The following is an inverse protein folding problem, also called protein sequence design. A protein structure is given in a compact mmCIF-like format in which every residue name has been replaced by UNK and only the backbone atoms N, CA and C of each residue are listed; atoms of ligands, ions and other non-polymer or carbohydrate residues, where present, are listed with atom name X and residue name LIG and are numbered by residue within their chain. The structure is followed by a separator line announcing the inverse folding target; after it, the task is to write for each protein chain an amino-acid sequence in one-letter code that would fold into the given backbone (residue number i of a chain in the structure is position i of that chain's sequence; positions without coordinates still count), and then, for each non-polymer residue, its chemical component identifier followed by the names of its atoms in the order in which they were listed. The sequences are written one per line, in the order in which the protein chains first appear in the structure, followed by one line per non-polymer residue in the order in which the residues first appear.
data_IF_154713508595
#
_entry.id   IF_154713508595
#
_cell.length_a   1.000
_cell.length_b   1.000
_cell.length_c   1.000
_cell.angle_alpha   90.00
_cell.angle_beta   90.00
_cell.angle_gamma   90.00
#
_symmetry.space_group_name_H-M   'P 1'
#
loop_
_entity.id
_entity.type
_entity.pdbx_description
1 polymer ?
#
# COMPACT_ATOMS: atom_id res chain seq x y z
N UNK A 1 30.08 -12.37 35.43
CA UNK A 1 30.26 -11.57 34.45
C UNK A 1 31.59 -10.65 34.68
N UNK A 2 32.89 -11.18 34.24
CA UNK A 2 34.57 -10.68 34.10
C UNK A 2 34.62 -9.30 34.26
N UNK A 3 35.17 -8.62 35.10
CA UNK A 3 35.28 -6.91 35.36
C UNK A 3 35.58 -6.35 34.03
N UNK A 4 36.49 -6.85 33.10
CA UNK A 4 37.08 -6.57 31.96
C UNK A 4 35.56 -6.54 30.95
N UNK A 5 34.48 -7.44 30.93
CA UNK A 5 33.64 -7.02 30.16
C UNK A 5 32.99 -5.77 30.27
N UNK A 6 32.84 -5.35 31.60
CA UNK A 6 32.36 -4.26 32.03
C UNK A 6 32.74 -2.97 31.44
N UNK A 7 34.49 -3.06 31.38
CA UNK A 7 35.25 -1.94 30.74
C UNK A 7 34.74 -2.07 29.34
N UNK A 8 35.19 -3.13 28.71
CA UNK A 8 34.71 -2.99 27.56
C UNK A 8 33.31 -2.55 26.77
N UNK A 9 32.28 -3.04 27.73
CA UNK A 9 30.88 -2.21 27.36
C UNK A 9 31.08 -0.62 27.44
N UNK A 10 31.52 -0.29 28.84
CA UNK A 10 31.46 1.13 29.01
C UNK A 10 32.36 2.01 27.96
N UNK A 11 33.82 1.56 26.95
CA UNK A 11 34.44 2.08 26.64
C UNK A 11 32.97 2.33 24.98
N UNK A 12 32.75 0.68 24.27
CA UNK A 12 31.75 0.55 23.68
C UNK A 12 30.66 1.81 23.63
N UNK A 13 29.99 1.99 24.45
CA UNK A 13 29.13 2.85 25.11
C UNK A 13 29.53 4.58 24.42
N UNK A 14 30.60 5.00 25.60
CA UNK A 14 31.47 6.20 25.03
C UNK A 14 31.90 6.89 23.41
N UNK A 15 32.51 5.40 22.91
CA UNK A 15 32.72 5.76 21.77
C UNK A 15 31.67 6.13 20.38
N UNK A 16 30.48 4.86 20.95
CA UNK A 16 29.54 4.86 19.85
C UNK A 16 28.38 6.04 20.28
N UNK A 17 28.31 6.58 21.61
CA UNK A 17 27.83 7.75 22.53
C UNK A 17 27.36 8.88 21.28
N UNK A 18 28.42 9.28 20.39
CA UNK A 18 28.20 10.48 19.54
C UNK A 18 27.46 9.94 18.46
N UNK A 19 27.42 8.83 17.64
CA UNK A 19 26.38 8.44 16.74
C UNK A 19 24.98 7.51 17.17
N UNK A 20 24.92 7.48 18.12
CA UNK A 20 23.88 6.72 18.67
C UNK A 20 22.91 8.72 18.96
N UNK A 21 23.58 9.86 19.80
CA UNK A 21 22.99 10.89 19.80
C UNK A 21 22.51 11.67 18.50
N UNK A 22 23.20 11.60 17.36
CA UNK A 22 22.99 12.06 16.20
C UNK A 22 21.91 10.84 15.39
N UNK A 23 21.80 9.63 15.81
CA UNK A 23 21.05 9.43 15.11
C UNK A 23 19.70 9.57 15.98
N UNK A 24 19.73 9.47 17.08
CA UNK A 24 18.28 10.09 17.81
C UNK A 24 18.18 11.37 17.67
N UNK A 25 18.69 12.50 17.16
CA UNK A 25 18.55 13.73 16.94
C UNK A 25 17.86 13.71 15.41
N UNK A 26 18.30 12.80 14.52
CA UNK A 26 17.96 12.92 13.03
C UNK A 26 16.35 12.13 13.09
N UNK A 27 16.15 11.21 14.20
CA UNK A 27 15.12 11.07 14.03
C UNK A 27 14.28 11.66 14.38
N UNK A 28 14.69 12.45 15.67
CA UNK A 28 13.25 13.40 16.78
C UNK A 28 13.50 14.30 15.27
N UNK A 29 14.09 14.86 14.16
CA UNK A 29 13.79 16.13 13.53
C UNK A 29 13.14 15.46 12.50
N UNK A 30 13.52 14.58 11.89
CA UNK A 30 12.03 14.03 10.85
C UNK A 30 10.71 13.58 11.30
N UNK A 31 10.48 13.44 12.97
CA UNK A 31 9.75 13.20 13.45
C UNK A 31 8.80 14.43 14.03
N UNK A 32 9.05 15.56 14.16
CA UNK A 32 8.98 16.77 14.43
C UNK A 32 8.39 17.49 12.45
N UNK A 33 8.98 17.28 11.55
CA UNK A 33 8.64 17.77 10.33
C UNK A 33 6.95 16.15 9.68
N UNK A 34 6.97 14.84 9.98
CA UNK A 34 6.51 14.21 9.60
C UNK A 34 5.08 14.70 10.16
N UNK A 35 4.76 14.55 11.81
CA UNK A 35 4.03 15.00 12.60
C UNK A 35 3.02 16.09 11.95
N UNK A 36 3.44 17.18 11.78
CA UNK A 36 2.33 18.37 11.55
C UNK A 36 2.04 18.18 9.83
N UNK A 37 2.81 17.56 9.07
CA UNK A 37 2.40 16.99 7.93
C UNK A 37 1.54 15.92 7.93
N UNK A 38 1.60 14.90 8.89
CA UNK A 38 0.79 13.70 8.13
C UNK A 38 -1.07 14.65 9.68
N UNK A 39 -0.54 15.43 10.09
CA UNK A 39 -1.68 16.09 10.83
C UNK A 39 -2.54 16.93 9.77
N UNK A 40 -1.59 17.79 9.09
CA UNK A 40 -2.20 18.61 8.09
C UNK A 40 -2.71 17.71 7.29
N UNK A 41 -2.20 16.91 6.77
CA UNK A 41 -3.24 15.62 5.92
C UNK A 41 -4.24 15.35 6.07
N UNK A 42 -4.12 14.77 7.34
CA UNK A 42 -5.83 14.26 7.60
C UNK A 42 -6.31 15.37 8.24
N UNK A 43 -6.32 16.23 8.49
CA UNK A 43 -7.18 17.99 8.81
C UNK A 43 -7.56 18.29 7.39
N UNK A 44 -7.13 17.96 6.05
CA UNK A 44 -7.77 17.71 4.49
C UNK A 44 -8.39 17.25 4.55
N UNK A 45 -8.64 15.98 4.70
CA UNK A 45 -9.44 14.70 4.30
C UNK A 45 -11.05 14.73 4.36
N UNK A 46 -11.40 13.72 3.98
CA UNK A 46 -12.90 13.60 3.86
C UNK A 46 -13.18 12.95 5.18
N UNK A 47 -12.63 12.12 5.58
CA UNK A 47 -12.94 11.27 7.10
C UNK A 47 -12.88 12.09 7.93
N UNK A 48 -11.90 13.38 8.06
CA UNK A 48 -12.15 14.42 9.11
C UNK A 48 -12.76 15.29 8.97
N UNK A 49 -13.51 15.80 7.75
CA UNK A 49 -14.75 16.44 7.42
C UNK A 49 -16.24 15.94 8.04
N UNK A 50 -15.91 14.23 7.82
CA UNK A 50 -17.18 13.87 8.32
C UNK A 50 -17.54 13.11 9.37
N UNK A 51 -16.39 12.32 10.23
CA UNK A 51 -16.44 12.44 11.81
C UNK A 51 -16.00 13.38 12.33
N UNK A 52 -14.87 14.30 12.12
CA UNK A 52 -14.39 15.50 13.25
C UNK A 52 -13.66 15.02 14.33
N UNK A 53 -12.73 13.88 13.87
CA UNK A 53 -12.22 12.69 15.05
C UNK A 53 -10.65 13.57 15.63
N UNK A 54 -10.23 13.34 16.30
CA UNK A 54 -8.70 13.70 16.92
C UNK A 54 -7.80 13.54 16.36
N UNK A 55 -6.80 13.65 15.67
CA UNK A 55 -5.62 13.35 14.83
C UNK A 55 -4.84 12.43 16.29
N UNK A 56 -4.58 11.07 16.02
CA UNK A 56 -3.74 9.90 16.53
C UNK A 56 -2.45 9.74 15.65
N UNK A 57 -1.29 9.53 16.01
CA UNK A 57 -0.47 8.58 15.57
C UNK A 57 -0.87 7.44 15.37
N UNK A 58 -0.32 7.32 13.20
CA UNK A 58 -0.22 6.40 12.85
C UNK A 58 -1.86 6.43 12.02
N UNK A 59 -2.90 7.27 12.53
CA UNK A 59 -4.15 7.72 11.97
C UNK A 59 -3.74 6.87 10.39
N UNK A 60 -3.17 8.09 9.52
CA UNK A 60 -2.89 7.85 7.88
C UNK A 60 -2.72 6.25 7.70
N UNK A 61 -2.01 5.42 8.53
CA UNK A 61 -2.21 4.20 8.33
C UNK A 61 -3.07 3.06 9.05
N UNK A 62 -3.96 3.77 9.34
CA UNK A 62 -4.87 2.55 9.41
C UNK A 62 -6.27 2.51 8.47
N UNK A 63 -6.40 1.09 8.50
CA UNK A 63 -7.21 0.27 7.76
C UNK A 63 -8.78 1.34 7.32
N UNK A 64 -9.23 1.65 8.15
CA UNK A 64 -10.54 3.03 8.44
C UNK A 64 -9.81 3.91 7.50
N UNK A 65 -9.20 5.13 8.11
CA UNK A 65 -8.72 6.01 7.35
C UNK A 65 -8.54 6.05 5.75
N UNK A 66 -7.70 4.49 5.40
CA UNK A 66 -7.43 4.43 4.04
C UNK A 66 -8.02 4.37 3.32
N UNK A 67 -8.77 3.19 3.56
CA UNK A 67 -10.45 2.86 3.07
C UNK A 67 -11.60 4.06 2.98
N UNK A 68 -11.22 3.94 3.94
CA UNK A 68 -12.69 5.57 3.75
C UNK A 68 -12.27 6.64 2.47
N UNK A 69 -11.11 7.39 2.72
CA UNK A 69 -10.78 8.47 1.62
C UNK A 69 -10.32 7.41 0.19
N UNK A 70 -9.94 6.23 0.40
CA UNK A 70 -10.34 5.59 -1.26
C UNK A 70 -11.73 5.46 -1.86
N UNK A 71 -12.56 5.24 -0.71
CA UNK A 71 -13.59 5.23 -1.56
C UNK A 71 -14.46 6.24 -1.62
N UNK A 72 -14.48 7.37 -1.10
CA UNK A 72 -14.91 8.90 -1.27
C UNK A 72 -14.05 9.15 -2.33
N UNK A 73 -12.82 9.39 -2.66
CA UNK A 73 -12.00 10.01 -3.92
C UNK A 73 -12.68 9.16 -5.03
N UNK A 74 -13.10 7.52 -5.23
CA UNK A 74 -13.65 6.83 -6.21
C UNK A 74 -15.12 7.09 -6.28
N UNK A 75 -15.81 7.66 -5.52
CA UNK A 75 -17.65 7.82 -5.20
C UNK A 75 -18.27 6.75 -5.50
N UNK A 76 -17.25 5.93 -4.71
CA UNK A 76 -18.30 4.52 -4.57
C UNK A 76 -19.55 4.17 -3.86
N UNK A 77 -20.58 3.77 -4.28
CA UNK A 77 -21.65 3.54 -3.35
C UNK A 77 -21.53 2.90 -2.02
N UNK A 78 -20.90 2.83 -1.30
CA UNK A 78 -20.09 1.71 -0.14
C UNK A 78 -21.02 2.80 1.29
N UNK A 79 -21.95 2.12 1.70
CA UNK A 79 -22.36 2.74 3.33
C UNK A 79 -21.22 2.63 4.26
N UNK A 80 -20.13 3.30 4.80
CA UNK A 80 -19.67 3.46 5.71
C UNK A 80 -20.21 3.69 7.02
N UNK A 81 -20.24 3.46 7.96
CA UNK A 81 -20.93 3.28 9.08
C UNK A 81 -19.92 3.04 10.62
N UNK A 82 -19.61 4.08 11.23
CA UNK A 82 -19.04 4.02 12.76
C UNK A 82 -19.87 4.16 13.91
N UNK A 83 -19.87 3.05 14.84
CA UNK A 83 -20.56 2.99 16.09
C UNK A 83 -20.67 4.16 17.17
N UNK A 84 -21.32 4.44 17.29
CA UNK A 84 -21.52 5.21 18.82
C UNK A 84 -21.16 4.98 20.05
N UNK A 85 -21.48 3.42 20.06
CA UNK A 85 -21.58 2.74 21.40
C UNK A 85 -20.18 2.22 21.64
N UNK A 86 -19.00 1.90 20.55
CA UNK A 86 -17.88 1.61 21.07
C UNK A 86 -16.70 1.90 19.97
N UNK A 87 -17.03 2.85 19.03
CA UNK A 87 -16.51 3.55 18.20
C UNK A 87 -16.15 2.79 16.77
N UNK A 88 -16.53 1.19 16.38
CA UNK A 88 -16.36 0.18 15.69
C UNK A 88 -16.64 0.93 14.22
N UNK A 89 -15.87 0.48 13.91
CA UNK A 89 -15.90 1.21 12.26
C UNK A 89 -16.28 0.46 10.91
N UNK A 90 -17.03 0.22 10.01
CA UNK A 90 -17.63 -0.49 8.89
C UNK A 90 -18.21 -0.79 7.98
N UNK A 91 -18.65 -1.29 7.18
CA UNK A 91 -18.80 -0.65 5.98
C UNK A 91 -20.05 -1.96 5.54
N UNK A 92 -21.09 -1.62 4.91
CA UNK A 92 -22.19 -2.17 4.05
C UNK A 92 -21.86 -2.16 2.25
N UNK A 93 -20.77 -3.58 1.79
CA UNK A 93 -21.38 -3.21 0.20
C UNK A 93 -21.72 -4.68 -0.12
N UNK A 94 -23.10 -4.42 -1.47
CA UNK A 94 -23.62 -5.32 -1.92
C UNK A 94 -24.50 -6.51 -0.75
N UNK A 95 -24.90 -5.99 -0.11
CA UNK A 95 -25.32 -6.78 1.18
C UNK A 95 -24.63 -7.59 2.48
N UNK A 96 -22.89 -7.39 2.30
CA UNK A 96 -22.36 -7.71 3.03
C UNK A 96 -21.48 -6.99 3.94
N UNK A 97 -21.99 -6.75 5.13
CA UNK A 97 -20.86 -6.13 6.20
C UNK A 97 -19.36 -5.97 6.09
N UNK A 98 -18.45 -5.95 6.12
CA UNK A 98 -17.05 -5.91 6.05
C UNK A 98 -16.51 -4.90 7.01
N UNK A 99 -15.80 -5.78 7.96
CA UNK A 99 -15.00 -5.42 8.99
C UNK A 99 -13.57 -5.20 8.52
N UNK A 100 -12.84 -4.30 9.32
CA UNK A 100 -11.24 -4.28 9.35
C UNK A 100 -10.65 -4.97 10.75
N UNK A 101 -9.71 -5.46 10.64
CA UNK A 101 -8.93 -6.00 11.20
C UNK A 101 -8.27 -5.52 12.59
N UNK A 102 -8.55 -5.75 13.67
CA UNK A 102 -7.88 -5.20 14.76
C UNK A 102 -6.35 -5.90 15.29
N UNK A 103 -6.13 -6.96 14.25
CA UNK A 103 -4.50 -7.84 14.13
C UNK A 103 -3.35 -7.35 13.18
N UNK A 104 -2.18 -7.44 13.41
CA UNK A 104 -1.32 -7.09 12.46
C UNK A 104 -1.07 -7.98 11.01
N UNK A 105 -0.99 -9.03 11.57
CA UNK A 105 -1.00 -10.57 10.10
C UNK A 105 -1.36 -11.81 10.68
N UNK A 106 -1.55 -12.54 9.54
CA UNK A 106 -2.18 -13.83 9.73
C UNK A 106 -1.77 -14.76 8.99
N UNK A 107 -1.36 -15.98 9.28
CA UNK A 107 -0.25 -16.67 8.80
C UNK A 107 -1.34 -18.27 9.17
N UNK A 108 -1.00 -19.40 8.39
CA UNK A 108 -1.21 -20.84 8.75
C UNK A 108 0.03 -21.58 9.40
N UNK A 109 -0.48 -21.94 10.41
CA UNK A 109 0.36 -22.61 11.55
C UNK A 109 0.03 -24.48 10.35
N UNK A 110 1.00 -24.56 9.92
CA UNK A 110 0.92 -25.64 9.46
C UNK A 110 0.89 -27.14 10.43
N UNK A 111 1.65 -27.17 11.72
CA UNK A 111 1.90 -27.70 12.67
C UNK A 111 0.86 -28.22 13.41
N UNK A 112 0.18 -27.02 13.52
CA UNK A 112 -1.24 -27.30 14.42
C UNK A 112 -2.79 -27.31 13.38
N UNK A 113 -2.15 -27.27 12.07
CA UNK A 113 -3.14 -27.10 10.74
C UNK A 113 -4.29 -25.78 10.99
N UNK A 114 -3.49 -25.06 11.42
CA UNK A 114 -4.92 -23.58 11.93
C UNK A 114 -4.27 -22.43 11.78
N UNK A 115 -5.42 -21.61 11.49
CA UNK A 115 -4.88 -20.05 11.10
C UNK A 115 -4.74 -19.29 12.47
N UNK A 116 -4.11 -18.35 12.46
CA UNK A 116 -3.27 -17.70 13.77
C UNK A 116 -3.19 -16.40 13.13
N UNK A 117 -3.89 -15.61 13.73
CA UNK A 117 -3.57 -13.58 13.90
C UNK A 117 -2.59 -13.30 14.87
N UNK A 118 -1.92 -12.78 14.13
CA UNK A 118 -0.98 -11.88 15.43
C UNK A 118 -1.28 -10.53 15.88
N UNK A 119 -1.23 -10.40 17.34
CA UNK A 119 -1.52 -8.83 17.89
C UNK A 119 -0.65 -8.47 18.75
N UNK A 120 0.32 -7.52 18.19
CA UNK A 120 1.87 -7.34 19.39
C UNK A 120 2.80 -8.48 19.22
N UNK A 121 3.00 -9.04 18.25
CA UNK A 121 3.72 -10.19 18.43
C UNK A 121 2.96 -11.68 19.02
N UNK A 122 2.18 -11.93 19.53
CA UNK A 122 1.28 -12.76 20.05
C UNK A 122 0.34 -13.35 18.94
N UNK A 123 0.90 -14.75 18.70
CA UNK A 123 -0.24 -15.19 17.79
C UNK A 123 -1.67 -16.05 18.38
N UNK A 124 -2.39 -15.93 18.26
CA UNK A 124 -3.33 -16.76 18.43
C UNK A 124 -4.50 -17.52 17.54
N UNK A 125 -5.59 -18.12 17.72
CA UNK A 125 -6.35 -18.22 16.71
C UNK A 125 -7.06 -17.91 15.90
N UNK A 126 -7.13 -17.62 15.17
CA UNK A 126 -7.63 -16.60 13.79
C UNK A 126 -9.35 -16.46 14.27
N UNK A 127 -9.75 -17.55 14.69
CA UNK A 127 -11.26 -18.10 14.60
C UNK A 127 -11.54 -17.30 15.63
N UNK A 128 -10.61 -17.60 16.88
CA UNK A 128 -11.46 -16.53 18.02
C UNK A 128 -11.15 -15.19 17.79
N UNK A 129 -10.00 -14.44 17.20
CA UNK A 129 -9.77 -13.13 16.58
C UNK A 129 -11.03 -12.87 16.54
N UNK A 130 -11.80 -13.27 15.08
CA UNK A 130 -12.63 -12.72 14.12
C UNK A 130 -13.89 -12.91 15.52
N UNK A 131 -14.07 -13.94 15.73
CA UNK A 131 -15.45 -13.56 16.60
C UNK A 131 -15.58 -13.01 17.39
N UNK A 132 -14.51 -12.03 17.90
CA UNK A 132 -14.02 -11.70 19.37
C UNK A 132 -14.64 -10.08 18.30
N UNK A 133 -13.83 -9.75 16.86
CA UNK A 133 -14.43 -8.48 16.24
C UNK A 133 -16.16 -8.61 16.01
N UNK A 134 -16.43 -9.44 15.49
CA UNK A 134 -17.99 -9.88 15.42
C UNK A 134 -18.83 -9.62 16.19
N UNK A 135 -18.49 -10.02 18.07
CA UNK A 135 -19.36 -9.99 18.70
C UNK A 135 -19.83 -8.35 19.39
N UNK A 136 -18.72 -7.63 18.52
CA UNK A 136 -18.89 -6.24 19.03
C UNK A 136 -20.04 -5.41 17.65
N UNK A 137 -20.05 -6.37 17.04
CA UNK A 137 -21.25 -5.42 16.35
C UNK A 137 -22.52 -5.31 17.03
N UNK A 138 -23.63 -4.12 16.91
CA UNK A 138 -24.78 -3.76 17.47
C UNK A 138 -25.90 -4.64 16.91
N UNK A 139 -25.64 -4.82 15.56
CA UNK A 139 -26.12 -5.23 14.69
C UNK A 139 -26.73 -6.57 13.98
N UNK A 140 -27.98 -7.15 14.94
CA UNK A 140 -28.43 -8.42 13.95
C UNK A 140 -28.28 -8.60 12.66
N UNK A 141 -27.08 -9.56 12.35
CA UNK A 141 -26.56 -9.63 10.82
C UNK A 141 -26.31 -11.05 10.88
N UNK A 142 -26.73 -11.77 9.81
CA UNK A 142 -26.34 -13.22 9.72
C UNK A 142 -24.74 -13.04 9.45
N UNK A 143 -23.71 -13.87 10.74
CA UNK A 143 -22.70 -14.19 10.33
C UNK A 143 -21.93 -14.64 8.88
N UNK A 144 -22.43 -14.89 7.84
CA UNK A 144 -22.09 -15.58 7.10
C UNK A 144 -21.79 -13.93 6.42
N UNK A 145 -22.71 -13.38 6.20
CA UNK A 145 -22.49 -12.00 5.28
C UNK A 145 -21.77 -11.23 6.04
N UNK A 146 -20.85 -11.45 6.98
CA UNK A 146 -19.45 -10.81 7.59
C UNK A 146 -18.12 -11.32 6.86
N UNK A 147 -17.56 -10.48 6.50
CA UNK A 147 -16.12 -10.33 6.03
C UNK A 147 -14.82 -9.37 6.49
N UNK A 148 -13.94 -9.98 6.87
CA UNK A 148 -12.68 -9.16 7.10
C UNK A 148 -12.41 -8.53 5.74
N UNK A 149 -12.51 -7.41 5.89
CA UNK A 149 -11.66 -6.66 4.61
C UNK A 149 -10.17 -6.96 4.94
N UNK A 150 -8.67 -7.63 4.47
CA UNK A 150 -7.39 -8.22 4.94
C UNK A 150 -6.67 -7.37 3.32
N UNK A 151 -5.54 -6.93 3.80
CA UNK A 151 -4.42 -6.34 2.90
C UNK A 151 -3.74 -7.56 2.74
N UNK A 152 -3.13 -7.86 1.19
CA UNK A 152 -2.16 -8.91 0.99
C UNK A 152 -1.34 -8.86 1.81
N UNK A 153 -0.90 -7.36 2.19
CA UNK A 153 1.08 -7.94 3.22
C UNK A 153 0.31 -8.00 4.84
N UNK A 154 -0.90 -8.40 4.79
CA UNK A 154 -0.96 -8.98 5.97
C UNK A 154 -0.25 -10.79 6.00
N UNK A 155 -0.60 -11.13 5.65
CA UNK A 155 -0.21 -12.61 5.03
C UNK A 155 1.46 -12.60 4.33
N UNK A 156 2.38 -13.07 5.54
CA UNK A 156 3.86 -13.15 5.22
C UNK A 156 4.17 -14.09 4.38
N UNK A 157 3.58 -15.05 4.03
CA UNK A 157 3.71 -16.02 2.80
C UNK A 157 3.84 -14.93 1.66
N UNK A 158 4.80 -15.47 0.24
CA UNK A 158 4.44 -14.58 -0.86
C UNK A 158 3.43 -15.19 -1.42
N UNK A 159 3.57 -16.79 -1.40
CA UNK A 159 2.10 -17.44 -2.36
C UNK A 159 1.05 -18.08 -1.30
N UNK A 160 0.24 -17.90 -1.63
CA UNK A 160 -1.19 -18.02 -0.86
C UNK A 160 -1.96 -19.35 -1.60
N UNK A 161 -1.62 -19.67 -3.09
CA UNK A 161 -1.94 -20.69 -4.19
C UNK A 161 -2.08 -22.54 -3.08
N UNK A 162 -3.24 -22.59 -3.24
CA UNK A 162 -3.33 -23.90 -2.73
C UNK A 162 -3.41 -24.32 -0.95
N UNK A 163 -3.38 -23.03 -0.34
CA UNK A 163 -3.84 -22.86 0.87
C UNK A 163 -5.27 -22.46 1.13
N UNK A 164 -6.32 -22.92 1.34
CA UNK A 164 -7.72 -22.49 1.76
C UNK A 164 -7.97 -21.24 2.88
N UNK A 165 -7.97 -20.31 2.03
CA UNK A 165 -8.08 -19.43 3.03
C UNK A 165 -9.50 -19.26 3.71
N UNK A 166 -9.82 -18.46 4.96
CA UNK A 166 -11.21 -18.37 5.44
C UNK A 166 -12.11 -18.02 4.56
N UNK A 167 -13.49 -18.29 4.44
CA UNK A 167 -14.46 -17.55 3.74
C UNK A 167 -14.31 -16.38 4.27
N UNK A 168 -14.63 -15.92 5.41
CA UNK A 168 -14.94 -14.74 5.85
C UNK A 168 -13.70 -13.81 5.70
N UNK A 169 -12.71 -14.06 4.72
CA UNK A 169 -11.75 -13.00 4.41
C UNK A 169 -12.02 -12.59 3.07
N UNK A 170 -11.87 -11.34 3.22
CA UNK A 170 -11.93 -10.95 1.64
C UNK A 170 -10.39 -10.10 1.45
N UNK A 171 -9.37 -10.71 0.28
CA UNK A 171 -8.13 -10.58 0.24
C UNK A 171 -8.41 -9.03 -0.59
N UNK A 172 -7.71 -8.30 -0.39
CA UNK A 172 -7.33 -7.07 -1.34
C UNK A 172 -6.11 -6.81 -1.00
N UNK A 173 -5.50 -6.16 -2.48
CA UNK A 173 -4.23 -5.70 -2.44
C UNK A 173 -4.05 -4.88 -1.47
N UNK A 174 -4.57 -3.46 -1.56
CA UNK A 174 -4.89 -2.07 -0.71
C UNK A 174 -6.23 -1.47 -0.43
N UNK A 175 -5.92 -1.41 0.99
CA UNK A 175 -7.62 -0.74 1.52
C UNK A 175 -8.00 0.16 0.98
N UNK A 176 -7.25 1.41 0.29
CA UNK A 176 -7.15 2.55 -0.33
C UNK A 176 -7.61 2.23 -1.53
N UNK A 177 -7.96 1.42 -2.74
CA UNK A 177 -8.07 0.84 -3.36
C UNK A 177 -8.66 -0.68 -3.41
N UNK A 178 -9.17 -1.07 -2.88
CA UNK A 178 -10.37 -2.18 -2.30
C UNK A 178 -11.09 -1.96 -3.40
N UNK A 179 -11.90 -2.42 -3.71
CA UNK A 179 -12.50 -3.45 -5.00
C UNK A 179 -12.32 -3.11 -6.14
N UNK A 180 -11.09 -2.48 -6.29
CA UNK A 180 -10.31 -2.49 -7.68
C UNK A 180 -9.86 -4.07 -8.13
N UNK A 181 -9.54 -4.43 -9.06
CA UNK A 181 -8.71 -5.46 -9.17
C UNK A 181 -9.08 -7.27 -8.93
N UNK A 182 -10.01 -7.24 -7.90
CA UNK A 182 -10.30 -8.28 -7.67
C UNK A 182 -10.69 -9.63 -7.82
N UNK A 183 -11.02 -9.33 -9.30
CA UNK A 183 -11.28 -11.10 -9.95
C UNK A 183 -9.86 -11.67 -10.05
N UNK A 184 -8.76 -10.96 -10.06
CA UNK A 184 -7.29 -11.32 -10.55
C UNK A 184 -6.97 -12.45 -9.36
N UNK A 185 -6.55 -13.53 -9.52
CA UNK A 185 -6.21 -14.48 -8.98
C UNK A 185 -5.05 -14.38 -8.69
N UNK A 186 -4.25 -13.63 -9.02
CA UNK A 186 -2.32 -12.69 -8.93
C UNK A 186 -2.63 -12.10 -7.15
N UNK A 187 -3.84 -11.61 -7.12
CA UNK A 187 -3.65 -11.29 -5.60
C UNK A 187 -3.23 -12.30 -4.40
N UNK A 188 -3.00 -13.96 -4.66
CA UNK A 188 -2.48 -15.01 -3.87
C UNK A 188 -0.87 -15.04 -4.07
N UNK A 189 -0.34 -14.29 -5.23
CA UNK A 189 1.08 -14.08 -5.15
C UNK A 189 1.65 -13.23 -5.17
N UNK A 190 2.94 -13.12 -4.23
CA UNK A 190 3.51 -11.78 -4.06
C UNK A 190 4.68 -12.03 -4.84
N UNK A 191 5.00 -10.89 -6.25
CA UNK A 191 6.34 -11.40 -7.18
C UNK A 191 7.31 -11.24 -6.30
N UNK A 192 8.59 -12.29 -6.50
CA UNK A 192 9.73 -11.98 -5.41
C UNK A 192 10.88 -11.92 -6.52
N UNK A 193 10.81 -11.69 -8.02
CA UNK A 193 11.87 -11.43 -8.93
C UNK A 193 11.01 -10.75 -9.96
N UNK A 194 11.96 -10.26 -11.10
CA UNK A 194 11.38 -9.37 -12.51
C UNK A 194 10.27 -10.51 -12.98
N UNK A 195 10.68 -11.66 -13.18
CA UNK A 195 10.28 -12.95 -13.94
C UNK A 195 8.98 -12.95 -13.54
N UNK A 196 8.58 -13.63 -12.38
CA UNK A 196 7.26 -13.47 -11.63
C UNK A 196 6.47 -12.62 -12.20
N UNK A 197 6.62 -11.13 -11.60
CA UNK A 197 6.20 -10.24 -12.04
C UNK A 197 5.96 -9.77 -13.53
N UNK A 198 6.61 -9.94 -14.76
CA UNK A 198 6.16 -10.38 -15.65
C UNK A 198 5.47 -10.89 -16.45
N UNK A 199 5.57 -12.26 -15.84
CA UNK A 199 4.36 -12.85 -16.07
C UNK A 199 3.08 -12.60 -15.08
N UNK A 200 3.08 -12.08 -14.66
CA UNK A 200 1.83 -11.46 -13.93
C UNK A 200 1.30 -10.47 -14.69
N UNK A 201 2.58 -9.24 -15.02
CA UNK A 201 1.56 -8.29 -16.19
C UNK A 201 1.19 -9.17 -17.46
N UNK A 202 1.30 -9.94 -18.02
CA UNK A 202 1.19 -10.80 -19.26
C UNK A 202 -0.07 -11.26 -18.85
N UNK A 203 -0.82 -11.75 -17.81
CA UNK A 203 -1.89 -12.17 -17.36
C UNK A 203 -2.96 -11.17 -16.86
N UNK A 204 -2.30 -9.78 -16.89
CA UNK A 204 -3.46 -8.84 -16.19
C UNK A 204 -4.03 -8.43 -17.62
N UNK A 205 -5.10 -8.37 -17.44
CA UNK A 205 -6.06 -7.74 -18.50
C UNK A 205 -6.15 -6.08 -18.60
N UNK A 206 -6.08 -5.60 -19.92
CA UNK A 206 -6.15 -4.37 -20.29
C UNK A 206 -4.96 -3.77 -20.02
N UNK A 207 -3.76 -4.30 -19.55
CA UNK A 207 -2.65 -3.73 -19.08
C UNK A 207 -1.44 -3.76 -21.25
N UNK A 208 -1.46 -1.79 -20.67
CA UNK A 208 -0.69 -1.14 -22.24
C UNK A 208 0.44 -1.26 -22.43
N UNK A 209 1.06 -0.73 -23.37
CA UNK A 209 1.89 -0.42 -23.77
C UNK A 209 2.93 -2.19 -24.10
N UNK A 210 4.22 -1.80 -24.67
CA UNK A 210 5.52 -2.96 -24.71
C UNK A 210 6.24 -3.44 -23.52
N UNK A 211 6.20 -4.62 -23.07
CA UNK A 211 7.56 -4.56 -22.01
C UNK A 211 8.25 -6.25 -22.25
N UNK A 212 9.63 -5.80 -22.13
CA UNK A 212 10.13 -7.15 -21.94
C UNK A 212 11.11 -7.25 -20.36
N UNK A 213 11.62 -8.48 -19.97
CA UNK A 213 12.24 -8.52 -19.29
C UNK A 213 14.12 -8.27 -19.67
N UNK A 214 14.90 -7.51 -19.28
CA UNK A 214 16.49 -6.95 -19.73
C UNK A 214 16.97 -7.52 -18.60
N UNK A 215 17.54 -8.94 -19.23
CA UNK A 215 18.36 -10.05 -18.06
C UNK A 215 17.54 -10.40 -17.02
N UNK A 216 17.73 -10.45 -15.79
CA UNK A 216 17.01 -11.16 -15.13
C UNK A 216 16.29 -10.68 -13.99
N UNK A 217 17.02 -9.26 -13.61
CA UNK A 217 16.90 -8.36 -12.88
C UNK A 217 15.60 -7.28 -12.90
N UNK A 218 15.39 -6.94 -14.30
CA UNK A 218 14.84 -5.53 -14.24
C UNK A 218 13.14 -5.80 -15.67
N UNK A 219 12.80 -4.94 -15.34
CA UNK A 219 11.17 -5.22 -16.24
C UNK A 219 11.50 -4.15 -17.41
N UNK A 220 12.04 -3.53 -18.31
CA UNK A 220 11.69 -2.46 -19.31
C UNK A 220 10.44 -2.34 -19.85
N UNK A 221 9.66 -1.28 -19.46
CA UNK A 221 8.05 -1.25 -20.03
C UNK A 221 8.00 0.07 -20.37
N UNK A 222 7.56 -0.04 -21.80
CA UNK A 222 7.43 0.98 -23.17
C UNK A 222 5.71 1.52 -22.87
N UNK A 223 5.45 2.00 -22.01
CA UNK A 223 4.25 2.23 -21.85
C UNK A 223 3.94 3.54 -23.09
N UNK A 224 4.86 4.39 -22.93
CA UNK A 224 4.13 6.33 -23.37
C UNK A 224 5.41 6.36 -24.65
N UNK A 225 4.91 6.50 -25.86
CA UNK A 225 5.78 7.19 -26.62
C UNK A 225 7.45 7.86 -26.25
N UNK A 226 7.03 8.76 -25.96
CA UNK A 226 8.51 9.37 -25.25
C UNK A 226 8.86 9.21 -23.92
N UNK A 227 8.56 8.11 -23.27
CA UNK A 227 9.01 7.43 -21.76
C UNK A 227 9.01 6.02 -21.42
N UNK A 228 9.47 5.64 -20.90
CA UNK A 228 10.10 4.37 -20.36
C UNK A 228 9.94 4.21 -18.97
N UNK A 229 9.75 3.27 -18.43
CA UNK A 229 9.43 2.42 -17.16
C UNK A 229 10.25 1.55 -16.75
N UNK A 230 11.40 1.53 -15.44
CA UNK A 230 12.05 0.58 -15.24
C UNK A 230 11.54 0.29 -13.95
N UNK A 231 11.35 -1.43 -14.31
CA UNK A 231 11.03 -2.04 -12.72
C UNK A 231 12.24 -3.23 -12.21
N UNK A 232 12.71 -2.86 -11.26
CA UNK A 232 13.24 -3.75 -10.58
C UNK A 232 12.49 -4.01 -9.99
N UNK A 233 12.73 -5.25 -8.95
CA UNK A 233 12.21 -6.59 -8.41
C UNK A 233 12.95 -7.39 -7.02
N UNK A 234 12.80 -6.80 -5.75
CA UNK A 234 13.68 -6.86 -4.75
C UNK A 234 12.88 -7.54 -3.50
N UNK A 235 13.18 -8.69 -3.02
CA UNK A 235 12.45 -8.76 -1.47
C UNK A 235 11.81 -8.26 -0.79
N UNK A 236 13.03 -7.00 -0.30
CA UNK A 236 12.75 -5.44 0.43
C UNK A 236 12.19 -4.37 -0.17
N UNK A 237 12.84 -4.32 -1.07
CA UNK A 237 12.65 -3.03 -1.87
C UNK A 237 12.87 -2.82 -3.26
N UNK A 238 11.16 -3.14 -3.85
CA UNK A 238 11.81 -2.78 -5.20
C UNK A 238 11.55 -1.09 -5.76
N UNK A 239 12.34 -1.48 -6.85
CA UNK A 239 12.28 0.01 -7.78
C UNK A 239 11.49 0.46 -9.28
N UNK A 240 10.87 1.35 -9.25
CA UNK A 240 10.37 1.97 -10.46
C UNK A 240 10.93 3.24 -10.84
N UNK A 241 11.17 3.15 -11.33
CA UNK A 241 11.99 4.49 -13.04
C UNK A 241 11.02 4.77 -13.31
N UNK A 242 10.73 6.18 -13.25
CA UNK A 242 9.99 7.09 -14.83
C UNK A 242 11.18 7.75 -15.61
N UNK A 243 11.69 7.45 -16.96
CA UNK A 243 12.55 8.31 -17.66
C UNK A 243 12.17 8.57 -19.43
N UNK A 244 12.54 9.70 -19.38
CA UNK A 244 12.42 10.67 -20.62
C UNK A 244 13.42 9.40 -21.60
N UNK A 245 12.42 8.85 -22.83
CA UNK A 245 13.38 8.73 -24.00
C UNK A 245 13.31 9.86 -24.76
N UNK A 246 14.60 10.10 -25.73
CA UNK A 246 14.83 11.04 -26.49
C UNK A 246 16.21 9.90 -27.71
N UNK A 247 15.11 9.96 -29.10
CA UNK A 247 15.68 9.68 -29.99
C UNK A 247 16.04 7.69 -29.53
N UNK A 248 14.90 7.54 -29.44
CA UNK A 248 15.13 5.86 -28.90
C UNK A 248 15.83 5.48 -28.18
N UNK A 249 16.83 6.75 -27.05
CA UNK A 249 17.57 5.78 -25.72
C UNK A 249 17.04 6.35 -24.62
N UNK A 250 17.23 5.84 -23.50
CA UNK A 250 17.04 6.99 -22.17
C UNK A 250 17.70 8.48 -22.00
N UNK A 251 17.85 9.31 -22.08
CA UNK A 251 17.84 10.71 -21.99
C UNK A 251 18.26 11.20 -20.71
N UNK A 252 17.09 11.11 -19.59
CA UNK A 252 17.42 11.53 -18.11
C UNK A 252 16.32 10.67 -17.31
N UNK A 253 16.12 10.56 -16.10
CA UNK A 253 15.21 10.15 -15.42
C UNK A 253 14.03 11.64 -15.00
N UNK A 254 12.90 11.35 -15.17
CA UNK A 254 12.09 12.03 -14.49
C UNK A 254 11.90 11.54 -13.02
N UNK A 255 11.52 11.06 -12.35
CA UNK A 255 11.09 10.01 -11.11
C UNK A 255 11.62 8.76 -10.74
N UNK A 256 11.44 8.39 -9.59
CA UNK A 256 11.55 6.97 -9.53
C UNK A 256 11.12 7.19 -7.71
N UNK A 257 10.79 5.91 -7.67
CA UNK A 257 10.32 5.62 -6.11
C UNK A 257 10.56 3.67 -5.73
N UNK A 258 9.91 3.54 -4.85
CA UNK A 258 10.74 2.42 -4.05
C UNK A 258 9.36 1.68 -3.04
N UNK A 259 8.47 1.08 -3.84
CA UNK A 259 7.27 0.07 -3.61
C UNK A 259 7.88 -1.03 -2.91
N UNK A 260 7.22 -1.82 -2.16
CA UNK A 260 7.83 -3.12 -1.72
C UNK A 260 7.33 -4.14 -2.76
N UNK A 261 7.32 -5.13 -2.31
CA UNK A 261 7.26 -6.06 -3.60
C UNK A 261 6.07 -6.79 -3.35
N UNK A 262 4.84 -5.94 -2.46
CA UNK A 262 3.44 -6.52 -1.34
C UNK A 262 2.67 -5.22 -2.71
N UNK A 263 3.25 -3.79 -3.15
CA UNK A 263 2.32 -2.83 -3.82
C UNK A 263 2.95 -2.92 -5.13
N UNK A 264 4.48 -3.51 -5.66
CA UNK A 264 4.59 -2.97 -7.02
C UNK A 264 3.67 -3.90 -8.17
N UNK A 265 2.86 -4.64 -8.05
CA UNK A 265 1.74 -5.28 -8.68
C UNK A 265 0.58 -4.54 -9.02
N UNK A 266 0.06 -3.67 -7.76
CA UNK A 266 -0.76 -2.92 -7.40
C UNK A 266 -0.21 -1.59 -8.01
N UNK A 267 0.95 -0.84 -8.21
CA UNK A 267 1.18 0.09 -8.93
C UNK A 267 1.11 -0.07 -10.48
N UNK A 268 1.79 -1.00 -10.74
CA UNK A 268 1.63 -1.54 -12.07
C UNK A 268 0.55 -1.66 -12.58
N UNK A 269 -0.63 -1.90 -12.27
CA UNK A 269 -2.52 -1.57 -12.56
C UNK A 269 -2.62 -0.38 -12.71
N UNK A 270 -2.08 0.43 -11.53
CA UNK A 270 -2.49 1.93 -11.49
C UNK A 270 -2.00 2.33 -12.08
N UNK A 271 -0.50 2.27 -12.90
CA UNK A 271 -0.38 2.62 -14.23
C UNK A 271 -0.39 2.50 -15.47
N UNK A 272 -0.50 1.22 -15.70
CA UNK A 272 -0.64 0.41 -17.21
C UNK A 272 -2.00 0.05 -17.85
N UNK A 273 -3.35 0.22 -16.73
CA UNK A 273 -4.54 -0.40 -17.22
C UNK A 273 -5.01 0.46 -18.00
N UNK A 274 -5.76 0.60 -19.20
CA UNK A 274 -6.25 1.38 -20.05
C UNK A 274 -7.01 1.96 -19.50
N UNK A 275 -7.16 3.43 -19.97
CA UNK A 275 -7.82 4.07 -19.45
C UNK A 275 -7.50 4.90 -17.96
N UNK A 276 -6.40 4.52 -17.25
CA UNK A 276 -6.07 5.09 -16.24
C UNK A 276 -4.62 6.26 -16.77
N UNK A 277 -4.59 7.35 -15.74
CA UNK A 277 -3.02 8.11 -15.61
C UNK A 277 -2.33 7.83 -14.51
N UNK A 278 -1.06 8.23 -15.34
CA UNK A 278 -0.21 8.75 -14.64
C UNK A 278 0.11 10.25 -14.26
N UNK A 279 -0.10 11.16 -13.24
CA UNK A 279 0.57 12.56 -13.02
C UNK A 279 1.92 12.83 -12.03
N UNK A 280 2.77 13.03 -12.89
CA UNK A 280 4.04 13.65 -12.50
C UNK A 280 4.19 14.94 -12.20
N UNK A 281 5.06 15.66 -11.12
CA UNK A 281 5.03 17.36 -11.04
C UNK A 281 6.42 17.11 -10.77
N UNK A 282 7.48 17.44 -11.99
CA UNK A 282 9.07 17.57 -11.83
C UNK A 282 9.53 18.90 -11.88
N UNK A 283 10.40 19.45 -11.01
CA UNK A 283 10.72 20.69 -10.93
C UNK A 283 12.01 20.35 -11.13
N UNK A 284 13.73 21.50 -11.55
CA UNK A 284 14.43 21.09 -11.51
C UNK A 284 14.99 20.70 -10.27
N UNK A 285 15.08 20.30 -8.88
CA UNK A 285 15.46 19.97 -8.18
C UNK A 285 14.62 19.26 -6.99
N UNK A 286 13.25 18.84 -7.71
CA UNK A 286 12.06 17.78 -6.80
C UNK A 286 11.24 17.20 -8.15
N UNK A 287 10.88 15.98 -7.41
CA UNK A 287 9.60 15.09 -8.82
C UNK A 287 8.76 14.72 -7.38
N UNK A 288 7.57 14.34 -7.89
CA UNK A 288 6.44 14.13 -7.18
C UNK A 288 5.44 12.95 -7.81
N UNK A 289 4.90 12.06 -7.38
CA UNK A 289 3.98 11.62 -8.42
C UNK A 289 2.45 11.97 -7.49
N UNK A 290 1.73 12.19 -8.64
CA UNK A 290 0.64 13.28 -7.94
C UNK A 290 -0.41 12.69 -7.83
N UNK A 291 -0.74 11.70 -8.93
CA UNK A 291 -2.19 10.64 -8.99
C UNK A 291 -1.09 9.25 -9.72
N UNK A 292 -1.97 8.11 -9.66
CA UNK A 292 -1.84 6.72 -10.30
C UNK A 292 -3.67 6.35 -10.39
N UNK A 293 -3.69 6.05 -11.24
CA UNK A 293 -5.50 5.22 -11.17
C UNK A 293 -6.10 5.76 -12.22
N UNK A 294 -7.51 5.28 -12.31
CA UNK A 294 -8.57 6.09 -13.26
C UNK A 294 -8.48 7.48 -13.89
N UNK A 295 -8.51 7.80 -14.98
CA UNK A 295 -8.67 9.04 -15.69
C UNK A 295 -9.71 9.72 -14.90
N UNK A 296 -11.27 9.35 -14.95
CA UNK A 296 -12.23 9.64 -14.21
C UNK A 296 -12.57 10.62 -13.52
N UNK A 297 -11.15 9.31 -12.08
CA UNK A 297 -11.27 10.03 -10.90
C UNK A 297 -9.81 11.11 -10.54
N UNK A 298 -9.34 11.12 -11.48
CA UNK A 298 -8.14 12.12 -11.66
C UNK A 298 -8.25 13.54 -11.30
N UNK A 299 -8.06 14.09 -10.60
CA UNK A 299 -8.45 15.33 -10.01
C UNK A 299 -7.32 16.36 -10.79
N UNK A 300 -6.61 16.18 -11.29
CA UNK A 300 -5.74 16.69 -12.37
C UNK A 300 -5.89 16.96 -13.48
N UNK A 301 -5.81 18.39 -14.53
CA UNK A 301 -6.24 18.19 -15.80
C UNK A 301 -4.98 18.42 -16.75
N UNK A 302 -4.81 18.06 -17.80
CA UNK A 302 -3.45 17.69 -18.65
C UNK A 302 -3.20 18.98 -19.13
N UNK A 303 -4.21 20.53 -19.09
CA UNK A 303 -4.34 21.69 -19.51
C UNK A 303 -4.18 22.67 -18.34
N UNK A 304 -4.31 22.16 -17.51
CA UNK A 304 -3.80 22.88 -16.03
C UNK A 304 -2.54 23.63 -16.04
N UNK A 305 -2.49 25.37 -16.93
CA UNK A 305 -1.40 25.84 -16.92
C UNK A 305 -0.68 26.21 -15.15
N UNK A 306 0.02 25.18 -15.12
CA UNK A 306 0.69 25.72 -13.75
C UNK A 306 1.84 26.35 -13.26
N UNK A 307 1.57 27.13 -12.70
CA UNK A 307 3.10 28.23 -12.13
C UNK A 307 4.57 27.96 -12.14
N UNK A 308 4.68 26.29 -11.88
CA UNK A 308 5.63 25.86 -11.16
C UNK A 308 5.77 24.85 -11.76
N UNK A 309 6.99 24.23 -12.37
CA UNK A 309 7.33 22.87 -12.48
C UNK A 309 6.64 22.36 -13.85
N UNK A 310 7.11 21.10 -14.20
CA UNK A 310 7.00 20.63 -15.35
C UNK A 310 6.05 19.46 -15.30
N UNK A 311 4.49 19.47 -15.60
CA UNK A 311 3.25 18.70 -15.12
C UNK A 311 3.76 17.52 -16.53
N UNK A 312 3.14 15.88 -16.47
CA UNK A 312 3.79 15.04 -16.86
C UNK A 312 1.91 14.54 -16.53
N UNK A 313 1.55 13.90 -17.85
CA UNK A 313 0.08 14.04 -17.65
C UNK A 313 0.13 12.64 -18.99
N UNK A 314 0.04 11.52 -18.17
CA UNK A 314 0.60 9.65 -19.10
C UNK A 314 -0.75 9.40 -19.00
N UNK A 315 -1.16 8.93 -20.19
CA UNK A 315 -2.51 8.27 -20.12
C UNK A 315 -2.02 6.88 -20.65
N UNK A 316 -2.19 5.62 -20.41
CA UNK A 316 -2.10 4.13 -21.05
C UNK A 316 -3.09 4.23 -22.05
N UNK A 317 -3.11 3.78 -23.54
CA UNK A 317 -3.83 3.63 -24.69
C UNK A 317 -3.72 2.15 -25.12
#
# INVERSE_FOLDING_TARGET
MKWYHKVLICICVVIFSPIIILGICTASIAYLFEMPKNKKEYTNSEYFKDFNLPYKRYLLYSPEYRFYNGIKRRNLPIDYMRQESNGLEYFMFENILYLFPDFEQIDFNEEKSIWEADYDGHWNPFEEAYNNLVSKIDKEIDSSCIKLLIEREMFPRTDLNGIDIPECIFLTWSFDYAFENEDSLLKLRVPTNAKELFEMMKQTPDLCGDYYVDGDINIIWNLYDSIQIDIGIDSRECYLGVNKKSFGKIGSGITHWHPTNFEIYDEVCKIGKRGNVLVIRAFKSSESVLYMGEKENCPYNKESKQLIGKLYYLEAK
#
